data_IF_576665265988
#
_entry.id   IF_576665265988
#
_cell.length_a   1.000
_cell.length_b   1.000
_cell.length_c   1.000
_cell.angle_alpha   90.00
_cell.angle_beta   90.00
_cell.angle_gamma   90.00
#
_symmetry.space_group_name_H-M   'P 1'
#
loop_
_entity.id
_entity.type
_entity.pdbx_description
1 polymer ?
#
# COMPACT_ATOMS: atom_id res chain seq x y z
N UNK A 1 -1.02 14.12 0.51
CA UNK A 1 -0.15 13.54 -0.31
C UNK A 1 0.19 14.45 -1.62
N UNK A 2 1.08 14.32 -2.35
CA UNK A 2 1.42 15.70 -3.76
C UNK A 2 1.75 14.62 -4.56
N UNK A 3 1.17 14.90 -5.83
CA UNK A 3 1.71 13.98 -7.21
C UNK A 3 2.35 15.36 -7.65
N UNK A 4 3.32 15.53 -8.41
CA UNK A 4 4.08 16.65 -9.48
C UNK A 4 4.88 16.32 -10.41
N UNK A 5 5.19 16.80 -11.23
CA UNK A 5 5.94 16.23 -12.18
C UNK A 5 7.68 17.56 -12.15
N UNK A 6 8.94 16.65 -11.66
CA UNK A 6 9.98 17.41 -11.34
C UNK A 6 11.05 17.02 -12.86
N UNK A 7 11.16 18.30 -13.50
CA UNK A 7 12.71 17.93 -14.38
C UNK A 7 13.88 17.59 -13.56
N UNK A 8 15.01 17.20 -14.95
CA UNK A 8 16.65 17.75 -14.10
C UNK A 8 16.91 18.98 -13.36
N UNK A 9 16.21 20.36 -14.10
CA UNK A 9 16.92 21.56 -13.64
C UNK A 9 15.61 21.86 -12.31
N UNK A 10 15.24 21.46 -11.85
CA UNK A 10 14.07 21.22 -10.63
C UNK A 10 12.87 22.17 -10.94
N UNK A 11 12.57 22.37 -11.52
CA UNK A 11 11.28 22.87 -12.47
C UNK A 11 10.01 22.09 -12.05
N UNK A 12 9.14 22.68 -11.33
CA UNK A 12 8.14 21.92 -10.94
C UNK A 12 6.91 22.29 -11.45
N UNK A 13 6.52 21.35 -12.07
CA UNK A 13 4.69 21.27 -12.94
C UNK A 13 4.06 20.38 -12.71
N UNK A 14 2.59 20.87 -12.54
CA UNK A 14 1.28 20.30 -12.36
C UNK A 14 1.41 19.31 -11.02
N UNK A 15 1.09 20.41 -9.91
CA UNK A 15 1.80 19.73 -8.30
C UNK A 15 -0.28 19.42 -8.11
N UNK A 16 -0.59 18.82 -7.86
CA UNK A 16 -1.68 18.14 -7.53
C UNK A 16 -1.90 17.69 -6.27
N UNK A 17 -2.53 18.12 -4.87
CA UNK A 17 -2.76 17.70 -3.59
C UNK A 17 -3.24 17.01 -3.76
N UNK A 18 -3.65 15.47 -2.77
CA UNK A 18 -4.79 14.94 -2.37
C UNK A 18 -4.73 14.70 -0.69
N UNK A 19 -5.86 14.96 -0.60
CA UNK A 19 -6.60 14.78 1.03
C UNK A 19 -6.60 13.44 1.57
N UNK A 20 -6.21 12.88 0.68
CA UNK A 20 -6.28 11.70 1.36
C UNK A 20 -4.39 10.62 0.91
N UNK A 21 -4.37 10.42 2.52
CA UNK A 21 -2.87 9.49 2.66
C UNK A 21 -3.35 8.08 2.35
N UNK A 22 -2.94 7.27 1.01
CA UNK A 22 -3.16 5.66 0.65
C UNK A 22 -1.75 5.83 -0.56
N UNK A 23 -1.91 4.47 -0.38
CA UNK A 23 -0.39 3.77 -1.24
C UNK A 23 -1.39 3.00 -2.57
N UNK A 24 -1.50 3.90 -3.84
CA UNK A 24 -2.48 3.07 -4.85
C UNK A 24 -1.34 3.16 -5.68
N UNK A 25 -1.26 1.76 -6.21
CA UNK A 25 -0.43 1.07 -7.53
C UNK A 25 -0.36 1.97 -8.60
N UNK A 26 0.16 2.95 -9.40
CA UNK A 26 -0.21 3.06 -10.88
C UNK A 26 0.67 2.91 -12.15
N UNK A 27 1.03 1.35 -11.93
CA UNK A 27 2.20 1.05 -13.02
C UNK A 27 1.89 -0.51 -12.78
N UNK A 28 1.53 -1.58 -13.44
CA UNK A 28 1.30 -2.48 -13.82
C UNK A 28 2.91 -3.43 -14.56
N UNK A 29 4.19 -2.64 -14.57
CA UNK A 29 5.08 -2.70 -15.43
C UNK A 29 6.08 -3.89 -14.71
N UNK A 30 5.71 -3.91 -13.57
CA UNK A 30 6.42 -5.12 -12.93
C UNK A 30 5.51 -6.65 -12.74
N UNK A 31 6.29 -7.25 -14.02
CA UNK A 31 5.89 -8.78 -14.51
C UNK A 31 6.51 -9.81 -12.99
N UNK A 32 7.20 -9.35 -12.17
CA UNK A 32 7.53 -10.14 -10.58
C UNK A 32 6.73 -9.81 -9.57
N UNK A 33 6.85 -10.80 -9.15
CA UNK A 33 6.32 -10.37 -7.66
C UNK A 33 7.10 -9.42 -6.42
N UNK A 34 6.62 -8.12 -6.22
CA UNK A 34 6.93 -7.38 -5.37
C UNK A 34 6.58 -7.11 -4.08
N UNK A 35 7.73 -6.83 -3.03
CA UNK A 35 7.13 -6.22 -1.78
C UNK A 35 6.06 -4.73 -1.88
N UNK A 36 5.55 -4.31 -0.61
CA UNK A 36 4.97 -2.78 -0.80
C UNK A 36 6.29 -1.74 -0.33
N UNK A 37 7.45 -2.24 0.06
CA UNK A 37 8.70 -1.57 -0.01
C UNK A 37 9.34 -1.66 -1.40
N UNK A 38 9.01 -2.41 -1.97
CA UNK A 38 9.93 -2.65 -3.34
C UNK A 38 9.07 -1.56 -4.11
N UNK A 39 7.75 -2.01 -4.14
CA UNK A 39 6.68 -0.97 -4.74
C UNK A 39 6.85 0.21 -4.47
N UNK A 40 7.58 1.47 -3.56
CA UNK A 40 7.48 2.30 -2.66
C UNK A 40 9.09 2.79 -3.37
N UNK A 41 9.92 1.85 -3.45
CA UNK A 41 11.41 2.56 -3.52
C UNK A 41 11.38 2.37 -5.16
N UNK A 42 10.84 2.02 -5.93
CA UNK A 42 10.69 2.07 -7.11
C UNK A 42 9.91 2.73 -8.45
N UNK A 43 8.92 2.84 -7.38
CA UNK A 43 8.03 4.00 -8.21
C UNK A 43 7.41 5.10 -7.79
N UNK A 44 7.88 5.75 -6.53
CA UNK A 44 7.55 6.90 -6.22
C UNK A 44 8.52 8.22 -6.93
N UNK A 45 9.38 7.81 -8.04
CA UNK A 45 9.46 8.22 -8.81
C UNK A 45 9.65 7.37 -10.39
N UNK A 46 9.22 8.48 -11.42
CA UNK A 46 8.57 7.54 -12.57
C UNK A 46 8.77 8.23 -13.65
N UNK A 47 9.30 8.29 -14.94
CA UNK A 47 8.89 8.44 -16.46
C UNK A 47 7.56 9.11 -16.44
N UNK A 48 7.42 10.46 -16.56
CA UNK A 48 6.07 11.14 -16.98
C UNK A 48 5.88 10.99 -18.51
N UNK A 49 6.79 10.95 -19.24
CA UNK A 49 6.30 11.42 -20.79
C UNK A 49 6.13 12.97 -21.14
N UNK A 50 5.95 13.64 -20.02
CA UNK A 50 5.88 14.93 -20.16
C UNK A 50 7.70 15.99 -20.02
N UNK A 51 7.65 17.09 -21.15
CA UNK A 51 8.58 17.76 -21.48
C UNK A 51 8.15 18.80 -20.33
N UNK A 52 9.46 19.80 -19.74
CA UNK A 52 9.40 20.62 -19.30
C UNK A 52 9.50 21.43 -20.30
N UNK A 53 8.13 22.19 -19.98
CA UNK A 53 7.58 23.57 -20.38
C UNK A 53 9.14 24.54 -20.59
N UNK A 54 9.93 25.09 -19.43
CA UNK A 54 10.03 25.76 -18.96
C UNK A 54 11.76 25.52 -19.80
N UNK A 55 12.62 24.39 -19.36
CA UNK A 55 13.86 24.11 -20.27
C UNK A 55 13.50 22.87 -20.89
N UNK A 56 12.58 22.53 -21.41
CA UNK A 56 12.39 21.78 -22.72
C UNK A 56 13.11 20.02 -22.10
N UNK A 57 13.25 19.66 -20.76
CA UNK A 57 13.95 18.81 -20.43
C UNK A 57 13.15 17.60 -20.47
N UNK A 58 13.27 16.09 -20.40
CA UNK A 58 12.08 15.49 -20.12
C UNK A 58 11.78 15.36 -18.01
N UNK A 59 10.30 15.30 -17.96
CA UNK A 59 10.06 15.13 -16.09
C UNK A 59 10.20 13.78 -15.87
N UNK A 60 10.37 13.45 -14.43
CA UNK A 60 9.92 12.31 -14.18
C UNK A 60 8.25 13.06 -12.94
N UNK A 61 7.46 11.74 -12.61
CA UNK A 61 6.38 12.16 -11.95
C UNK A 61 6.98 11.75 -10.46
N UNK A 62 6.79 12.21 -9.51
CA UNK A 62 6.91 12.78 -8.07
C UNK A 62 5.96 12.40 -6.96
N UNK A 63 6.16 10.97 -6.53
CA UNK A 63 4.76 11.15 -5.30
C UNK A 63 5.58 11.41 -4.02
N UNK A 64 4.82 12.45 -3.40
CA UNK A 64 5.06 12.41 -1.95
C UNK A 64 4.69 12.57 -0.84
N UNK A 65 4.36 11.53 0.29
CA UNK A 65 3.73 11.83 1.29
C UNK A 65 3.85 12.80 2.73
N UNK A 66 3.01 13.64 2.80
CA UNK A 66 3.28 14.48 3.55
C UNK A 66 2.57 13.99 5.28
N UNK A 67 1.76 13.74 5.30
CA UNK A 67 1.20 12.75 6.44
C UNK A 67 1.21 11.65 6.83
N UNK A 68 1.11 10.69 8.21
CA UNK A 68 1.51 9.55 8.29
C UNK A 68 0.28 9.25 9.14
N UNK A 69 -0.40 8.79 8.15
CA UNK A 69 -2.17 8.46 9.07
C UNK A 69 -1.83 7.11 10.05
N UNK A 70 -2.53 7.27 11.52
CA UNK A 70 -2.42 6.20 12.15
C UNK A 70 -3.03 4.45 11.58
N UNK A 71 -3.23 4.59 10.32
CA UNK A 71 -4.36 3.20 9.69
C UNK A 71 -3.74 4.15 7.93
N UNK A 72 -2.80 3.22 7.29
CA UNK A 72 -2.66 3.06 5.94
C UNK A 72 -3.22 2.18 5.21
N UNK A 73 -4.02 2.51 3.95
CA UNK A 73 -4.57 1.57 3.09
C UNK A 73 -4.00 1.33 2.22
N UNK A 74 -3.22 0.38 1.64
CA UNK A 74 -2.70 0.03 0.90
C UNK A 74 -3.51 -1.27 -0.68
N UNK A 75 -3.64 -0.45 -1.56
CA UNK A 75 -4.33 -1.13 -3.16
C UNK A 75 -3.69 -1.74 -3.66
N UNK A 76 -3.59 -3.09 -3.87
CA UNK A 76 -3.02 -4.27 -4.38
C UNK A 76 -3.67 -4.99 -5.47
N UNK A 77 -4.61 -4.53 -5.80
CA UNK A 77 -5.81 -5.20 -6.61
C UNK A 77 -5.10 -4.92 -8.02
N UNK A 78 -4.89 -5.90 -9.16
CA UNK A 78 -4.53 -6.07 -10.45
C UNK A 78 -3.10 -6.21 -10.43
N UNK A 79 -2.56 -6.33 -9.18
CA UNK A 79 -0.39 -5.84 -9.08
C UNK A 79 -0.03 -6.85 -8.95
N UNK A 80 1.12 -7.68 -8.81
CA UNK A 80 2.01 -8.37 -8.51
C UNK A 80 2.42 -8.44 -7.06
N UNK A 81 1.73 -7.24 -6.06
CA UNK A 81 2.03 -6.71 -5.16
C UNK A 81 1.93 -8.13 -3.74
N UNK A 82 2.42 -8.30 -3.08
CA UNK A 82 1.94 -9.08 -1.89
C UNK A 82 2.55 -8.13 -0.34
N UNK A 83 1.50 -8.37 0.58
CA UNK A 83 1.80 -7.87 1.75
C UNK A 83 2.98 -8.17 2.56
N UNK A 84 3.40 -6.77 2.53
CA UNK A 84 5.06 -6.93 3.86
C UNK A 84 4.21 -7.30 5.27
N UNK A 85 4.91 -7.81 6.21
CA UNK A 85 4.94 -7.67 7.88
C UNK A 85 5.34 -6.28 7.89
N UNK A 86 5.90 -5.39 7.47
CA UNK A 86 6.58 -4.60 7.85
C UNK A 86 7.14 -3.37 6.45
N UNK A 87 7.12 -2.40 6.20
CA UNK A 87 7.41 -1.30 5.12
C UNK A 87 7.67 0.33 5.97
N UNK A 88 8.77 0.85 5.63
CA UNK A 88 9.44 2.29 6.00
C UNK A 88 8.38 3.29 4.71
N UNK A 89 7.98 4.05 5.04
CA UNK A 89 7.43 5.12 4.32
C UNK A 89 8.00 6.36 4.24
N UNK A 90 8.79 6.88 3.56
CA UNK A 90 9.76 8.40 3.37
C UNK A 90 8.70 9.05 3.26
N UNK A 91 9.27 10.44 3.89
CA UNK A 91 8.49 11.32 4.06
C UNK A 91 8.98 12.31 4.53
N UNK A 92 8.49 13.42 4.09
CA UNK A 92 9.50 14.78 3.65
C UNK A 92 9.98 15.31 5.64
N UNK A 93 11.44 14.21 5.81
CA UNK A 93 11.77 14.60 6.42
C UNK A 93 11.37 13.22 7.77
N UNK A 94 11.36 12.56 7.34
CA UNK A 94 11.06 11.44 8.66
C UNK A 94 10.84 10.02 8.01
N UNK A 95 11.01 9.52 8.51
CA UNK A 95 10.55 7.69 7.99
C UNK A 95 9.65 7.07 8.94
N UNK A 96 8.92 6.58 8.59
CA UNK A 96 7.48 6.21 9.34
C UNK A 96 7.38 4.98 9.20
N UNK A 97 7.99 3.75 9.98
CA UNK A 97 7.33 2.30 9.74
C UNK A 97 5.82 2.22 9.78
N UNK A 98 5.53 1.37 9.18
CA UNK A 98 4.06 0.69 8.78
C UNK A 98 4.24 -0.90 8.62
N UNK A 99 3.31 -1.54 9.70
CA UNK A 99 3.20 -2.73 9.62
C UNK A 99 1.85 -3.49 9.69
N UNK A 100 1.41 -4.51 8.94
CA UNK A 100 0.42 -5.05 8.56
C UNK A 100 -0.42 -5.46 10.13
N UNK A 101 -1.51 -5.38 9.54
CA UNK A 101 -2.81 -5.28 10.70
C UNK A 101 -3.98 -5.91 9.87
N UNK A 102 -4.31 -5.92 8.55
CA UNK A 102 -5.32 -6.57 8.18
C UNK A 102 -5.03 -7.10 6.23
N UNK A 103 -5.85 -7.76 5.98
CA UNK A 103 -6.10 -7.57 4.75
C UNK A 103 -7.70 -8.15 4.33
N UNK A 104 -7.39 -7.42 3.29
CA UNK A 104 -9.37 -7.81 2.30
C UNK A 104 -9.03 -8.36 0.99
N UNK A 105 -9.47 -9.87 0.65
CA UNK A 105 -9.54 -10.32 -0.20
C UNK A 105 -11.13 -10.30 -0.87
N UNK A 106 -11.32 -10.02 -2.06
CA UNK A 106 -12.92 -9.62 -2.81
C UNK A 106 -12.63 -10.58 -3.82
N UNK A 107 -14.06 -11.08 -4.40
CA UNK A 107 -13.97 -11.60 -5.55
C UNK A 107 -15.54 -12.18 -5.37
N UNK A 108 -16.16 -12.75 -6.23
CA UNK A 108 -17.64 -12.94 -6.77
C UNK A 108 -18.66 -12.52 -6.09
N UNK A 109 -18.40 -11.18 -5.91
CA UNK A 109 -19.21 -10.06 -5.06
C UNK A 109 -19.13 -10.48 -3.51
N UNK A 110 -18.26 -11.09 -3.02
CA UNK A 110 -18.01 -11.53 -1.59
C UNK A 110 -16.70 -11.29 -1.50
N UNK A 111 -16.31 -10.76 -0.19
CA UNK A 111 -15.44 -10.34 0.79
C UNK A 111 -14.78 -11.06 2.40
N UNK A 112 -13.89 -11.27 2.00
CA UNK A 112 -13.19 -11.65 3.17
C UNK A 112 -12.39 -11.26 3.79
N UNK A 113 -12.04 -10.99 5.07
CA UNK A 113 -11.11 -10.41 5.62
C UNK A 113 -10.12 -11.33 6.61
N UNK A 114 -8.73 -10.98 6.76
CA UNK A 114 -8.03 -11.34 7.85
C UNK A 114 -7.11 -9.99 9.09
N UNK A 115 -7.82 -10.18 9.79
CA UNK A 115 -7.25 -8.98 10.87
C UNK A 115 -6.48 -8.94 11.76
N UNK A 116 -5.61 -8.33 12.80
CA UNK A 116 -4.24 -9.10 13.50
C UNK A 116 -4.85 -8.17 14.71
N UNK A 117 -4.92 -8.56 15.60
CA UNK A 117 -5.06 -7.61 17.27
C UNK A 117 -4.02 -7.70 17.63
N UNK A 118 -3.80 -7.43 19.25
CA UNK A 118 -2.70 -6.19 19.80
C UNK A 118 -1.80 -7.51 20.19
N UNK A 119 -2.28 -8.86 20.24
CA UNK A 119 -1.24 -9.79 20.79
C UNK A 119 -0.79 -10.50 19.40
N UNK A 120 -1.02 -9.82 18.14
CA UNK A 120 -0.43 -10.47 16.97
C UNK A 120 -1.32 -12.01 16.64
N UNK A 121 -2.26 -12.06 17.49
CA UNK A 121 -3.27 -13.12 16.68
C UNK A 121 -4.33 -12.35 15.14
N UNK A 122 -3.73 -13.75 14.25
CA UNK A 122 -4.92 -13.37 13.14
C UNK A 122 -6.32 -14.26 13.06
N UNK A 123 -6.73 -13.56 12.96
CA UNK A 123 -8.57 -13.84 13.05
C UNK A 123 -9.16 -13.39 11.35
N UNK A 124 -9.40 -14.59 11.23
CA UNK A 124 -11.17 -14.61 10.06
C UNK A 124 -12.01 -14.51 9.84
N UNK A 125 -12.40 -13.77 8.91
CA UNK A 125 -13.83 -13.43 8.63
C UNK A 125 -14.19 -13.35 7.68
N UNK A 126 -14.98 -14.62 7.22
CA UNK A 126 -15.78 -14.58 6.02
C UNK A 126 -17.10 -14.11 5.69
N UNK A 127 -17.64 -13.43 6.97
CA UNK A 127 -18.73 -12.56 6.45
C UNK A 127 -20.19 -13.61 5.89
N UNK A 128 -20.02 -14.36 5.38
CA UNK A 128 -20.90 -15.51 4.56
C UNK A 128 -21.20 -16.85 5.67
N UNK A 129 -20.20 -17.43 5.57
CA UNK A 129 -19.61 -18.92 6.09
C UNK A 129 -19.38 -18.77 7.74
N UNK A 130 -19.08 -17.48 8.36
CA UNK A 130 -18.74 -17.32 9.57
C UNK A 130 -19.87 -16.48 10.34
N UNK A 131 -20.78 -15.81 9.38
CA UNK A 131 -21.53 -14.81 9.99
C UNK A 131 -21.15 -13.68 10.51
N UNK A 132 -20.84 -12.99 12.20
CA UNK A 132 -20.30 -12.27 12.57
C UNK A 132 -19.54 -12.64 13.55
N UNK A 133 -18.94 -14.01 13.30
CA UNK A 133 -17.76 -14.97 14.13
C UNK A 133 -16.39 -14.40 13.50
N UNK A 134 -15.18 -14.30 14.19
CA UNK A 134 -14.16 -14.13 13.91
C UNK A 134 -13.12 -15.72 13.84
N UNK A 135 -12.63 -15.96 13.27
CA UNK A 135 -12.01 -17.56 13.68
C UNK A 135 -10.51 -16.92 13.96
N UNK A 136 -10.13 -17.69 14.92
CA UNK A 136 -8.86 -17.63 15.20
C UNK A 136 -7.79 -18.33 14.62
N UNK A 137 -7.28 -18.25 13.46
CA UNK A 137 -5.92 -18.88 12.20
C UNK A 137 -4.53 -18.85 13.21
N UNK A 138 -3.93 -18.12 14.01
CA UNK A 138 -2.87 -18.39 14.74
C UNK A 138 -2.53 -17.47 14.78
N UNK A 139 -0.74 -17.26 15.06
CA UNK A 139 0.13 -16.13 14.95
C UNK A 139 0.63 -15.55 13.64
N UNK A 140 0.76 -13.98 13.32
CA UNK A 140 0.96 -13.46 12.38
C UNK A 140 2.02 -14.07 11.03
N UNK A 141 3.32 -14.29 12.39
CA UNK A 141 4.32 -14.99 12.08
C UNK A 141 4.33 -16.31 10.90
N UNK A 142 2.80 -17.03 11.23
CA UNK A 142 2.61 -18.35 10.56
C UNK A 142 1.37 -18.46 9.91
N UNK A 143 0.53 -17.39 9.32
CA UNK A 143 -0.71 -17.39 8.53
C UNK A 143 -0.23 -16.50 7.29
N UNK A 144 -0.41 -17.27 6.07
CA UNK A 144 0.05 -16.55 4.91
C UNK A 144 -1.36 -15.49 4.47
N UNK A 145 -0.83 -14.45 4.79
CA UNK A 145 -1.87 -13.05 4.39
C UNK A 145 -1.80 -12.78 3.15
N UNK A 146 -1.09 -13.44 1.85
CA UNK A 146 -1.37 -13.11 0.53
C UNK A 146 -2.00 -14.27 -0.10
N UNK A 147 -2.70 -14.66 0.48
CA UNK A 147 -3.81 -15.80 -0.04
C UNK A 147 -4.88 -16.18 0.82
N UNK A 148 -6.23 -16.46 0.52
CA UNK A 148 -7.05 -16.76 1.03
C UNK A 148 -6.65 -18.05 1.00
N UNK A 149 -8.50 -18.68 1.75
CA UNK A 149 -8.29 -20.26 1.38
C UNK A 149 -8.66 -21.08 0.19
N UNK A 150 -9.51 -19.91 -0.16
CA UNK A 150 -10.22 -20.08 -1.60
C UNK A 150 -9.22 -19.65 -3.41
N UNK A 151 -7.69 -19.54 -2.83
CA UNK A 151 -6.92 -19.15 -3.65
C UNK A 151 -6.96 -17.75 -3.76
N UNK A 152 -8.16 -16.67 -3.82
CA UNK A 152 -8.05 -15.00 -4.00
C UNK A 152 -6.58 -14.65 -3.12
N UNK A 153 -6.38 -13.43 -4.10
CA UNK A 153 -5.31 -12.82 -3.43
C UNK A 153 -6.17 -11.17 -3.01
N UNK A 154 -5.54 -10.52 -2.03
CA UNK A 154 -5.80 -9.42 -1.24
C UNK A 154 -5.99 -8.14 -2.31
N UNK A 155 -7.31 -7.77 -2.72
CA UNK A 155 -7.45 -6.29 -3.28
C UNK A 155 -7.10 -5.26 -2.24
N UNK A 156 -6.79 -5.34 -1.02
CA UNK A 156 -6.39 -3.92 -0.28
C UNK A 156 -5.64 -4.72 1.31
N UNK A 157 -4.57 -3.75 1.38
CA UNK A 157 -4.03 -4.64 2.74
C UNK A 157 -4.38 -3.12 4.15
N UNK A 158 -4.31 -3.26 4.94
CA UNK A 158 -4.26 -2.36 5.72
C UNK A 158 -3.26 -2.43 7.11
N UNK A 159 -1.96 -1.46 6.90
CA UNK A 159 -0.93 -1.23 7.71
C UNK A 159 -0.98 -0.03 8.83
N UNK A 160 -0.78 -0.69 9.92
CA UNK A 160 -0.95 0.64 11.08
C UNK A 160 0.71 0.75 10.75
N UNK A 161 0.80 2.38 11.97
CA UNK A 161 2.01 2.85 12.24
C UNK A 161 2.54 2.21 13.44
N UNK A 162 3.49 1.97 13.37
CA UNK A 162 4.19 1.09 14.53
C UNK A 162 4.10 1.88 15.49
N UNK A 163 4.76 3.18 15.69
CA UNK A 163 4.90 3.54 17.01
C UNK A 163 3.59 4.13 17.94
N UNK A 164 2.03 4.18 16.76
CA UNK A 164 0.79 4.26 17.70
C UNK A 164 0.95 2.77 18.17
N UNK A 165 0.68 2.87 19.54
CA UNK A 165 0.78 1.81 20.76
C UNK A 165 -0.56 2.60 21.38
N UNK A 166 -1.24 1.69 21.07
CA UNK A 166 -3.02 1.52 22.29
C UNK A 166 -2.53 1.63 23.76
#
# INVERSE_FOLDING_TARGET
MSVSNKCSNGHVTRNVDFFSCRISPSHSRYQNKQTIQCYLTSTQTYSSGIICGECGTSTVKCEQYHLSPSLLPVYIEGTNMTPDDTFTLHMSGEDITYVITGVIYYGASHFMARYVDAEGIVWFNDGYVNGRVAIREGIITGVDMSVAVDGRTPVFVMCRRLDDTA
#
